data_IF_079635729650
#
_entry.id   IF_079635729650
#
_cell.length_a   1.000
_cell.length_b   1.000
_cell.length_c   1.000
_cell.angle_alpha   90.00
_cell.angle_beta   90.00
_cell.angle_gamma   90.00
#
_symmetry.space_group_name_H-M   'P 1'
#
loop_
_entity.id
_entity.type
_entity.pdbx_description
1 polymer ?
#
# COMPACT_ATOMS: atom_id res chain seq x y z
N UNK A 1 -8.62 -12.96 10.28
CA UNK A 1 -8.08 -11.68 9.72
C UNK A 1 -8.56 -10.54 8.85
N UNK A 2 -9.09 -9.49 8.92
CA UNK A 2 -9.68 -8.72 8.46
C UNK A 2 -9.17 -8.46 6.86
N UNK A 3 -9.85 -8.44 5.51
CA UNK A 3 -9.43 -8.54 4.68
C UNK A 3 -9.01 -6.84 4.50
N UNK A 4 -7.20 -7.23 3.94
CA UNK A 4 -6.70 -5.88 3.93
C UNK A 4 -7.48 -5.04 3.10
N UNK A 5 -7.55 -3.78 3.50
CA UNK A 5 -8.22 -2.65 2.73
C UNK A 5 -7.90 -2.29 1.86
N UNK A 6 -6.40 -2.62 1.36
CA UNK A 6 -6.16 -2.81 -0.43
C UNK A 6 -5.45 -4.40 -0.81
N UNK A 7 -6.10 -4.70 -1.69
CA UNK A 7 -6.26 -6.29 -2.44
C UNK A 7 -4.03 -6.41 -2.78
N UNK A 8 -4.18 -7.72 -3.31
CA UNK A 8 -2.74 -7.82 -4.15
C UNK A 8 -2.42 -7.04 -5.10
N UNK A 9 -3.78 -6.63 -5.60
CA UNK A 9 -3.28 -5.80 -6.92
C UNK A 9 -3.51 -4.57 -6.95
N UNK A 10 -3.66 -4.16 -5.53
CA UNK A 10 -3.81 -2.33 -5.48
C UNK A 10 -2.44 -1.89 -5.57
N UNK A 11 -2.77 -0.87 -6.79
CA UNK A 11 -2.10 -0.06 -7.63
C UNK A 11 -0.89 0.52 -6.71
N UNK A 12 -1.31 1.11 -5.49
CA UNK A 12 -0.82 1.59 -4.58
C UNK A 12 0.20 0.81 -3.92
N UNK A 13 -0.06 -0.79 -4.02
CA UNK A 13 1.46 -1.41 -3.33
C UNK A 13 2.60 -1.55 -4.35
N UNK A 14 3.39 -0.65 -4.11
CA UNK A 14 4.50 -0.87 -4.49
C UNK A 14 5.45 -1.49 -4.17
N UNK A 15 5.16 -2.79 -3.92
CA UNK A 15 6.42 -3.51 -2.36
C UNK A 15 7.27 -4.13 -3.73
N UNK A 16 8.68 -4.31 -3.47
CA UNK A 16 9.56 -4.67 -4.22
C UNK A 16 10.63 -5.83 -3.15
N UNK A 17 11.91 -6.73 -3.31
CA UNK A 17 13.02 -6.91 -2.60
C UNK A 17 14.44 -5.64 -2.93
N UNK A 18 13.90 -4.63 -3.94
CA UNK A 18 14.95 -3.51 -4.13
C UNK A 18 14.48 -2.35 -4.24
N UNK A 19 14.78 -1.22 -4.10
CA UNK A 19 14.44 0.15 -4.32
C UNK A 19 14.26 0.43 -5.86
N UNK A 20 14.93 -0.28 -6.72
CA UNK A 20 14.85 -0.40 -8.12
C UNK A 20 13.38 -0.89 -8.31
N UNK A 21 13.39 -1.84 -7.88
CA UNK A 21 11.88 -2.61 -7.70
C UNK A 21 10.56 -1.80 -7.34
N UNK A 22 11.08 -1.36 -6.48
CA UNK A 22 9.71 -0.59 -6.04
C UNK A 22 9.59 0.54 -7.17
N UNK A 23 10.48 1.29 -7.40
CA UNK A 23 10.22 2.46 -7.87
C UNK A 23 10.17 2.47 -9.62
N UNK A 24 10.61 1.47 -10.06
CA UNK A 24 9.87 0.59 -11.62
C UNK A 24 8.40 0.28 -11.24
N UNK A 25 7.85 -0.28 -10.32
CA UNK A 25 6.69 -0.35 -10.13
C UNK A 25 5.64 0.74 -10.15
N UNK A 26 6.00 1.78 -9.26
CA UNK A 26 5.86 3.32 -8.88
C UNK A 26 5.27 3.66 -10.30
N UNK A 27 6.56 3.76 -10.99
CA UNK A 27 6.58 4.35 -12.18
C UNK A 27 5.51 3.88 -13.33
N UNK A 28 5.05 2.51 -13.12
CA UNK A 28 4.19 2.03 -14.50
C UNK A 28 3.02 2.07 -13.28
N UNK A 29 2.42 2.51 -12.37
CA UNK A 29 1.46 2.95 -11.82
C UNK A 29 1.03 3.87 -11.40
N UNK A 30 2.02 4.90 -12.33
CA UNK A 30 1.76 6.61 -11.71
C UNK A 30 0.28 7.48 -11.92
N UNK A 31 0.11 6.96 -13.09
CA UNK A 31 -0.86 8.17 -13.83
C UNK A 31 -2.00 7.76 -13.08
N UNK A 32 -2.12 5.89 -12.65
CA UNK A 32 -3.53 5.27 -11.95
C UNK A 32 -3.44 5.79 -10.57
N UNK A 33 -2.18 5.57 -10.07
CA UNK A 33 -2.01 6.14 -8.52
C UNK A 33 -2.61 7.89 -8.47
N UNK A 34 -2.33 8.23 -9.48
CA UNK A 34 -2.56 10.10 -9.07
C UNK A 34 -4.08 10.17 -9.57
N UNK A 35 -4.87 9.20 -10.10
CA UNK A 35 -5.91 9.27 -10.38
C UNK A 35 -6.69 8.90 -9.36
N UNK A 36 -6.58 7.74 -8.23
CA UNK A 36 -7.26 7.49 -7.08
C UNK A 36 -7.85 8.32 -6.53
N UNK A 37 -8.73 8.30 -5.61
CA UNK A 37 -8.82 9.34 -4.44
C UNK A 37 -7.98 9.46 -3.35
N UNK A 38 -7.66 10.14 -2.76
CA UNK A 38 -6.02 9.91 -1.76
C UNK A 38 -7.09 9.82 -0.39
N UNK A 39 -6.22 8.90 0.53
CA UNK A 39 -6.42 8.38 1.42
C UNK A 39 -6.89 9.32 2.70
N UNK A 40 -7.96 8.72 3.05
CA UNK A 40 -8.49 9.66 4.38
C UNK A 40 -7.65 9.66 5.41
N UNK A 41 -7.82 10.72 6.47
CA UNK A 41 -6.86 9.97 8.00
C UNK A 41 -7.48 8.86 8.54
N UNK A 42 -8.91 8.44 8.61
CA UNK A 42 -9.35 7.51 8.87
C UNK A 42 -8.40 6.35 8.53
N UNK A 43 -8.61 6.18 7.33
CA UNK A 43 -8.49 4.28 6.07
C UNK A 43 -6.66 5.01 6.69
N UNK A 44 -5.79 6.32 6.73
CA UNK A 44 -4.70 6.28 7.09
C UNK A 44 -4.40 5.03 7.86
N UNK A 45 -4.80 5.58 8.73
CA UNK A 45 -4.77 5.19 10.30
C UNK A 45 -5.07 4.02 10.88
N UNK A 46 -6.28 3.53 10.20
CA UNK A 46 -6.46 1.82 9.83
C UNK A 46 -5.31 1.15 9.43
N UNK A 47 -4.68 1.47 8.27
CA UNK A 47 -4.13 1.14 7.63
C UNK A 47 -2.60 0.74 8.56
N UNK A 48 -2.04 2.15 9.41
CA UNK A 48 -0.73 2.10 9.73
C UNK A 48 -0.91 1.43 11.03
N UNK A 49 -2.62 0.78 12.10
CA UNK A 49 -2.43 -0.04 13.12
C UNK A 49 -2.47 -1.59 12.79
N UNK A 50 -3.20 -2.02 11.28
CA UNK A 50 -2.71 -3.34 10.77
C UNK A 50 -1.40 -3.77 10.47
N UNK A 51 -0.25 -2.77 10.11
CA UNK A 51 0.75 -2.76 10.02
C UNK A 51 1.59 -2.93 11.44
N UNK A 52 0.84 -2.36 12.06
CA UNK A 52 1.59 -2.23 13.67
C UNK A 52 1.07 -3.93 14.13
N UNK A 53 0.03 -4.23 14.10
CA UNK A 53 0.06 -5.31 14.04
C UNK A 53 0.15 -6.79 14.02
N UNK A 54 0.71 -6.36 12.15
CA UNK A 54 1.62 -7.89 11.34
C UNK A 54 2.96 -7.54 11.91
N UNK A 55 3.89 -6.93 12.44
CA UNK A 55 4.48 -6.48 12.98
C UNK A 55 5.04 -6.97 14.45
N UNK A 56 4.11 -7.08 14.85
CA UNK A 56 4.19 -7.70 16.72
C UNK A 56 3.64 -9.08 16.67
N UNK A 57 3.26 -9.61 15.70
CA UNK A 57 3.13 -10.97 15.35
C UNK A 57 4.17 -11.65 15.31
N UNK A 58 5.71 -10.91 14.66
CA UNK A 58 6.79 -11.39 13.90
C UNK A 58 8.24 -11.28 14.94
#
# INVERSE_FOLDING_TARGET
>A
MPAPLYGADDPRRCSGKSVSEVLDKFRRNYGLIMSLPQETKEEKEFRHCIWLAEKEER
#
